data_IF_887480623491
#
_entry.id   IF_887480623491
#
_cell.length_a   1.000
_cell.length_b   1.000
_cell.length_c   1.000
_cell.angle_alpha   90.00
_cell.angle_beta   90.00
_cell.angle_gamma   90.00
#
_symmetry.space_group_name_H-M   'P 1'
#
loop_
_entity.id
_entity.type
_entity.pdbx_description
1 polymer ?
#
# COMPACT_ATOMS: atom_id res chain seq x y z
N UNK A 1 20.07 11.08 -9.99
CA UNK A 1 19.56 9.51 -9.44
C UNK A 1 18.17 9.33 -9.59
N UNK A 2 17.24 9.77 -9.12
CA UNK A 2 15.70 9.99 -9.51
C UNK A 2 15.06 10.27 -10.60
N UNK A 3 15.97 11.07 -11.46
CA UNK A 3 15.85 10.66 -13.03
C UNK A 3 15.62 9.93 -13.77
N UNK A 4 16.75 9.20 -13.41
CA UNK A 4 16.87 7.57 -14.38
C UNK A 4 16.41 6.42 -13.51
N UNK A 5 15.97 6.49 -12.34
CA UNK A 5 15.07 5.86 -11.83
C UNK A 5 13.48 5.71 -12.41
N UNK A 6 12.61 6.91 -12.41
CA UNK A 6 11.75 7.14 -13.43
C UNK A 6 11.51 6.81 -14.98
N UNK A 7 12.82 6.47 -15.81
CA UNK A 7 12.98 6.39 -16.89
C UNK A 7 13.58 4.78 -16.84
N UNK A 8 13.83 4.20 -15.91
CA UNK A 8 13.88 2.59 -16.01
C UNK A 8 12.51 2.17 -16.00
N UNK A 9 11.56 2.70 -15.24
CA UNK A 9 9.78 1.97 -14.69
C UNK A 9 9.28 2.17 -16.55
N UNK A 10 9.90 3.30 -16.94
CA UNK A 10 9.29 3.63 -18.48
C UNK A 10 9.32 2.62 -19.65
N UNK A 11 10.58 1.96 -19.48
CA UNK A 11 11.43 0.94 -20.27
C UNK A 11 10.75 -0.48 -20.34
N UNK A 12 10.76 -0.95 -19.02
CA UNK A 12 10.39 -2.73 -19.24
C UNK A 12 9.29 -2.42 -17.56
N UNK A 13 7.65 -2.32 -18.00
CA UNK A 13 7.07 -2.37 -17.61
C UNK A 13 6.69 -3.89 -16.74
N UNK A 14 6.63 -4.83 -17.36
CA UNK A 14 6.52 -5.84 -16.70
C UNK A 14 7.02 -6.48 -15.44
N UNK A 15 8.21 -5.66 -14.83
CA UNK A 15 9.03 -6.26 -14.21
C UNK A 15 8.79 -5.57 -12.57
N UNK A 16 8.25 -4.34 -12.60
CA UNK A 16 7.97 -3.59 -11.64
C UNK A 16 6.28 -4.09 -11.06
N UNK A 17 5.77 -4.70 -12.02
CA UNK A 17 4.03 -5.33 -12.19
C UNK A 17 3.51 -5.53 -11.06
N UNK A 18 4.22 -6.72 -10.82
CA UNK A 18 4.30 -7.59 -9.47
C UNK A 18 4.31 -6.74 -8.20
N UNK A 19 5.26 -5.81 -8.16
CA UNK A 19 5.54 -4.99 -7.06
C UNK A 19 4.57 -4.02 -6.42
N UNK A 20 4.80 -3.06 -7.85
CA UNK A 20 3.63 -2.04 -8.01
C UNK A 20 1.87 -2.90 -7.44
N UNK A 21 1.57 -3.56 -8.24
CA UNK A 21 0.30 -4.17 -8.05
C UNK A 21 -0.15 -4.75 -6.78
N UNK A 22 1.16 -5.77 -6.12
CA UNK A 22 0.80 -5.85 -4.89
C UNK A 22 1.01 -4.90 -3.55
N UNK A 23 1.60 -3.81 -3.74
CA UNK A 23 1.89 -2.53 -2.88
C UNK A 23 0.59 -1.19 -3.57
N UNK A 24 0.07 -2.03 -4.43
CA UNK A 24 -1.33 -1.01 -4.77
C UNK A 24 -2.42 -1.43 -4.43
N UNK A 25 -3.04 -2.95 -4.35
CA UNK A 25 -3.89 -3.40 -3.74
C UNK A 25 -3.72 -2.86 -2.18
N UNK A 26 -2.87 -3.65 -1.82
CA UNK A 26 -2.08 -3.61 0.13
C UNK A 26 -2.12 -2.29 -0.05
N UNK A 27 -1.97 -0.95 -0.20
CA UNK A 27 -2.23 0.44 0.29
C UNK A 27 -3.98 0.44 0.19
N UNK A 28 -4.41 -0.16 -1.43
CA UNK A 28 -5.97 0.45 -1.15
C UNK A 28 -6.38 -0.28 0.17
N UNK A 29 -6.49 -1.64 0.29
CA UNK A 29 -7.30 -1.74 1.25
C UNK A 29 -6.78 -1.61 2.97
N UNK A 30 -5.34 -1.41 3.60
CA UNK A 30 -4.75 -0.69 4.30
C UNK A 30 -5.42 0.48 4.60
N UNK A 31 -5.71 1.89 3.34
CA UNK A 31 -6.23 2.55 3.60
C UNK A 31 -7.36 2.67 3.79
N UNK A 32 -8.66 1.79 3.23
CA UNK A 32 -9.67 1.85 3.24
C UNK A 32 -10.42 1.52 4.72
N UNK A 33 -9.25 0.57 5.35
CA UNK A 33 -9.97 0.16 6.35
C UNK A 33 -9.17 1.25 7.65
N UNK A 34 -8.13 1.92 7.57
CA UNK A 34 -7.47 3.19 8.47
C UNK A 34 -9.02 4.06 8.21
N UNK A 35 -9.45 4.21 7.44
CA UNK A 35 -10.75 5.01 7.06
C UNK A 35 -11.26 4.64 7.64
N UNK A 36 -11.84 3.67 8.16
CA UNK A 36 -12.65 3.49 9.80
C UNK A 36 -12.13 3.90 10.97
N UNK A 37 -11.41 3.58 11.14
CA UNK A 37 -10.63 4.25 12.14
C UNK A 37 -10.29 5.54 12.57
N UNK A 38 -10.26 6.30 11.37
CA UNK A 38 -10.72 7.84 11.03
C UNK A 38 -11.84 8.77 10.89
N UNK A 39 -12.88 7.84 10.76
CA UNK A 39 -14.25 7.73 11.02
C UNK A 39 -14.47 7.47 12.41
N UNK A 40 -14.30 6.44 12.93
CA UNK A 40 -14.62 6.23 14.42
C UNK A 40 -14.01 7.66 15.69
N UNK A 41 -13.04 8.10 14.89
CA UNK A 41 -12.73 9.54 15.55
C UNK A 41 -13.06 10.35 15.26
N UNK A 42 -14.11 10.47 14.50
CA UNK A 42 -14.68 12.01 13.86
C UNK A 42 -15.48 12.73 15.33
N UNK A 43 -15.84 13.94 15.14
CA UNK A 43 -16.74 14.56 15.89
C UNK A 43 -18.09 14.24 15.70
N UNK A 44 -18.95 13.58 17.21
CA UNK A 44 -20.51 13.44 17.19
C UNK A 44 -20.86 11.79 16.69
N UNK A 45 -19.59 10.87 16.49
CA UNK A 45 -19.62 9.52 16.42
C UNK A 45 -20.21 8.98 18.00
N UNK A 46 -21.02 8.08 18.09
CA UNK A 46 -21.18 7.40 19.17
C UNK A 46 -20.21 6.39 19.37
N UNK A 47 -20.38 6.10 20.88
CA UNK A 47 -19.42 4.88 21.29
C UNK A 47 -19.46 3.76 20.99
N UNK A 48 -20.37 3.08 20.75
CA UNK A 48 -21.03 2.36 19.99
C UNK A 48 -20.31 2.09 18.49
N UNK A 49 -20.59 2.73 17.65
CA UNK A 49 -20.14 3.14 16.58
C UNK A 49 -18.39 3.01 16.27
N UNK A 50 -17.91 4.09 17.05
CA UNK A 50 -16.61 3.99 16.89
C UNK A 50 -15.72 3.04 17.50
N UNK A 51 -16.30 2.16 18.74
CA UNK A 51 -15.51 0.53 19.03
C UNK A 51 -15.91 0.28 18.14
N UNK A 52 -17.11 -0.28 17.23
CA UNK A 52 -17.36 -1.40 15.96
C UNK A 52 -16.24 -1.01 14.80
N UNK A 53 -16.23 -0.20 14.78
CA UNK A 53 -15.11 0.70 13.46
C UNK A 53 -13.76 0.75 13.20
N UNK A 54 -13.41 1.04 15.11
CA UNK A 54 -12.14 0.73 15.68
C UNK A 54 -11.69 -0.55 15.95
N UNK A 55 -12.78 -1.37 16.24
CA UNK A 55 -11.88 -3.28 16.24
C UNK A 55 -12.21 -3.50 14.80
N UNK A 56 -12.80 -3.57 13.79
CA UNK A 56 -12.87 -3.71 12.75
C UNK A 56 -11.84 -3.49 11.50
N UNK A 57 -11.15 -1.95 11.77
CA UNK A 57 -10.29 -1.38 11.22
C UNK A 57 -8.90 -2.29 11.84
N UNK A 58 -8.78 -2.37 12.97
CA UNK A 58 -7.92 -2.60 13.86
C UNK A 58 -7.36 -4.25 13.94
N UNK A 59 -8.72 -5.04 13.66
CA UNK A 59 -8.20 -6.63 13.40
C UNK A 59 -8.12 -6.47 11.84
N UNK A 60 -8.93 -6.23 11.47
CA UNK A 60 -8.88 -6.58 9.31
C UNK A 60 -7.58 -5.45 9.03
N UNK A 61 -7.53 -4.18 9.29
CA UNK A 61 -6.43 -3.21 8.92
C UNK A 61 -4.83 -3.83 9.44
N UNK A 62 -4.98 -4.68 10.72
CA UNK A 62 -3.78 -4.79 11.28
C UNK A 62 -3.11 -6.03 10.48
N UNK A 63 -4.22 -7.06 10.45
CA UNK A 63 -3.63 -8.33 9.35
C UNK A 63 -3.68 -8.17 8.10
N UNK A 64 -4.01 -7.62 8.00
CA UNK A 64 -3.90 -7.00 6.46
C UNK A 64 -2.65 -6.51 5.87
N UNK A 65 -2.58 -5.38 6.67
CA UNK A 65 -1.15 -4.96 6.68
C UNK A 65 0.28 -5.72 7.22
N UNK A 66 0.30 -6.81 7.76
CA UNK A 66 1.08 -7.83 8.26
C UNK A 66 0.66 -8.61 6.50
N UNK A 67 -0.03 -8.73 5.98
CA UNK A 67 -0.23 -9.50 4.99
C UNK A 67 0.46 -9.13 3.46
N UNK A 68 -0.13 -7.96 3.69
CA UNK A 68 0.47 -6.81 2.47
C UNK A 68 2.30 -6.63 2.89
N UNK A 69 2.33 -6.29 3.85
CA UNK A 69 4.56 -6.24 3.87
C UNK A 69 4.91 -7.95 3.22
N UNK A 70 4.17 -8.71 3.86
CA UNK A 70 4.70 -10.59 2.95
C UNK A 70 4.77 -10.90 1.72
N UNK A 71 3.82 -9.73 1.44
CA UNK A 71 3.33 -9.94 -0.04
C UNK A 71 4.16 -8.96 -0.72
N UNK A 72 4.06 -7.44 -0.25
CA UNK A 72 5.26 -6.70 -1.23
C UNK A 72 7.01 -7.25 -0.57
N UNK A 73 7.08 -8.07 0.01
CA UNK A 73 8.48 -8.28 0.10
C UNK A 73 8.79 -9.63 -0.76
N UNK A 74 7.92 -10.71 -0.29
CA UNK A 74 8.06 -12.02 -2.05
C UNK A 74 8.14 -11.30 -3.07
N UNK A 75 7.47 -10.23 -3.85
CA UNK A 75 6.97 -9.57 -5.04
C UNK A 75 8.87 -8.94 -5.20
N UNK A 76 9.30 -8.56 -4.19
CA UNK A 76 10.52 -7.48 -4.41
C UNK A 76 11.79 -8.48 -4.26
N UNK A 77 11.54 -9.55 -3.68
CA UNK A 77 12.46 -10.81 -3.52
C UNK A 77 12.63 -11.43 -5.09
N UNK A 78 11.09 -11.25 -5.91
CA UNK A 78 11.68 -12.31 -7.05
C UNK A 78 12.18 -11.13 -8.24
N UNK A 79 11.27 -10.16 -7.77
CA UNK A 79 11.77 -8.52 -8.79
C UNK A 79 14.00 -8.42 -8.50
N UNK A 80 14.05 -8.93 -7.20
CA UNK A 80 15.47 -8.73 -7.27
C UNK A 80 16.48 -9.69 -8.26
N UNK A 81 15.66 -11.20 -7.64
CA UNK A 81 16.38 -12.22 -7.97
C UNK A 81 16.25 -12.60 -9.90
N UNK A 82 15.31 -11.93 -10.60
CA UNK A 82 14.99 -11.88 -11.97
C UNK A 82 16.28 -10.91 -12.11
N UNK A 83 17.07 -10.02 -11.58
CA UNK A 83 17.94 -8.91 -12.11
C UNK A 83 19.43 -9.30 -11.56
N UNK A 84 19.66 -10.37 -10.74
CA UNK A 84 20.80 -10.79 -10.28
C UNK A 84 21.91 -11.23 -11.34
N UNK A 85 21.79 -11.34 -12.49
CA UNK A 85 22.50 -11.03 -13.81
C UNK A 85 22.99 -9.60 -14.09
N UNK A 86 22.10 -8.69 -14.21
CA UNK A 86 22.13 -7.41 -14.86
C UNK A 86 22.92 -6.54 -13.77
N UNK A 87 22.57 -6.75 -12.52
CA UNK A 87 23.45 -5.94 -10.98
C UNK A 87 25.01 -7.36 -10.75
N UNK A 88 25.48 -8.05 -11.53
CA UNK A 88 26.35 -9.10 -11.26
C UNK A 88 27.18 -8.16 -12.42
N UNK A 89 26.83 -8.26 -13.89
CA UNK A 89 27.48 -7.30 -14.71
C UNK A 89 28.03 -6.10 -14.51
N UNK A 90 27.20 -5.40 -13.19
CA UNK A 90 27.65 -4.24 -12.90
C UNK A 90 28.54 -4.32 -12.35
N UNK A 91 28.74 -4.98 -11.05
CA UNK A 91 29.41 -5.62 -9.85
C UNK A 91 31.07 -6.09 -10.78
N UNK A 92 30.99 -6.32 -11.61
CA UNK A 92 32.07 -6.59 -13.05
C UNK A 92 32.63 -5.24 -13.20
N UNK A 93 32.18 -4.53 -13.88
CA UNK A 93 32.23 -3.14 -14.45
C UNK A 93 32.98 -2.29 -12.92
N UNK A 94 33.19 -2.61 -11.84
CA UNK A 94 33.28 -1.59 -10.75
C UNK A 94 32.18 -1.38 -9.58
N UNK A 95 30.96 -1.93 -9.86
CA UNK A 95 29.94 -0.54 -8.85
C UNK A 95 30.15 -1.73 -7.56
N UNK A 96 30.28 -0.63 -6.59
CA UNK A 96 30.25 -1.02 -5.34
C UNK A 96 28.32 -2.14 -4.63
N UNK A 97 28.63 -2.94 -3.49
CA UNK A 97 27.63 -3.38 -3.16
C UNK A 97 26.87 -2.23 -2.56
N UNK A 98 27.31 -0.87 -1.95
CA UNK A 98 26.40 0.04 -1.64
C UNK A 98 25.48 0.59 -2.59
N UNK A 99 26.53 0.87 -3.81
CA UNK A 99 25.58 1.37 -4.65
C UNK A 99 24.48 0.98 -5.58
N UNK A 100 24.31 -0.19 -5.43
CA UNK A 100 23.53 -1.44 -5.97
C UNK A 100 22.27 -1.49 -5.31
N UNK A 101 22.86 -1.75 -3.45
CA UNK A 101 21.37 -1.81 -3.16
C UNK A 101 20.70 -0.28 -2.68
N UNK A 102 22.03 1.33 -2.89
CA UNK A 102 20.97 2.45 -2.96
C UNK A 102 20.21 2.50 -4.34
N UNK A 103 20.80 1.99 -5.35
CA UNK A 103 19.94 1.75 -6.68
C UNK A 103 18.43 1.19 -6.65
N UNK A 104 18.67 0.36 -6.09
CA UNK A 104 17.45 -0.58 -5.85
C UNK A 104 16.01 -0.74 -4.66
N UNK A 105 16.77 0.21 -3.74
CA UNK A 105 15.78 1.16 -2.76
C UNK A 105 15.54 2.35 -3.32
N UNK A 106 15.87 2.94 -4.48
CA UNK A 106 15.36 3.73 -4.78
C UNK A 106 14.07 3.40 -6.02
N UNK A 107 14.54 2.87 -6.62
CA UNK A 107 13.49 2.07 -7.86
C UNK A 107 11.98 1.50 -6.92
N UNK A 108 12.52 0.67 -5.71
CA UNK A 108 11.66 0.21 -4.90
C UNK A 108 10.77 1.36 -4.44
N UNK A 109 11.50 2.30 -3.94
CA UNK A 109 10.57 3.21 -3.16
C UNK A 109 9.71 4.29 -3.96
N UNK A 110 10.61 4.55 -4.91
CA UNK A 110 9.72 5.05 -6.49
C UNK A 110 7.95 4.28 -6.96
N UNK A 111 8.61 2.85 -6.79
CA UNK A 111 7.25 2.46 -6.73
C UNK A 111 6.19 2.69 -6.14
N UNK A 112 6.65 1.89 -4.99
CA UNK A 112 6.23 1.97 -3.63
C UNK A 112 5.17 3.36 -3.59
N UNK A 113 5.82 4.84 -3.89
CA UNK A 113 4.86 6.20 -3.66
C UNK A 113 3.77 6.03 -4.90
N UNK A 114 4.49 5.63 -5.82
CA UNK A 114 3.30 5.68 -7.23
C UNK A 114 2.35 5.00 -6.49
N UNK A 115 2.78 3.53 -6.48
CA UNK A 115 1.74 2.68 -5.70
C UNK A 115 0.62 3.32 -4.84
N UNK A 116 1.03 4.15 -3.85
CA UNK A 116 0.21 4.52 -2.69
C UNK A 116 -0.51 5.78 -3.19
N UNK A 117 0.11 6.63 -3.97
CA UNK A 117 -0.71 7.47 -4.49
C UNK A 117 -1.72 7.38 -5.61
N UNK A 118 -1.86 6.24 -6.54
CA UNK A 118 -2.62 5.69 -6.73
C UNK A 118 -3.82 4.56 -6.29
N UNK A 119 -3.26 4.34 -5.13
CA UNK A 119 -4.28 3.57 -4.34
C UNK A 119 -4.87 4.49 -3.62
N UNK A 120 -4.92 5.75 -3.52
CA UNK A 120 -6.15 7.09 -2.65
C UNK A 120 -7.41 6.70 -3.45
N UNK A 121 -7.35 6.93 -4.22
CA UNK A 121 -8.90 6.91 -4.72
C UNK A 121 -9.61 5.85 -4.95
N UNK A 122 -9.14 4.62 -5.03
CA UNK A 122 -9.72 3.40 -4.54
C UNK A 122 -10.18 2.94 -3.08
N UNK A 123 -8.97 3.50 -2.22
CA UNK A 123 -9.19 3.73 -0.62
C UNK A 123 -10.37 4.13 -0.54
N UNK A 124 -10.21 5.47 -0.79
CA UNK A 124 -11.97 6.24 -0.64
C UNK A 124 -12.89 6.00 -0.73
N UNK A 125 -12.85 5.30 -2.16
CA UNK A 125 -14.37 4.11 -2.78
C UNK A 125 -14.41 2.87 -1.56
N UNK A 126 -13.48 2.42 -1.46
CA UNK A 126 -13.46 1.48 -1.06
C UNK A 126 -14.17 1.23 0.75
N UNK A 127 -13.50 2.62 1.33
CA UNK A 127 -13.88 2.83 2.81
C UNK A 127 -15.10 3.73 3.02
N UNK A 128 -15.73 4.29 1.71
CA UNK A 128 -17.44 4.72 2.07
C UNK A 128 -17.94 3.30 1.60
N UNK A 129 -17.41 2.39 0.72
CA UNK A 129 -18.01 1.47 0.32
C UNK A 129 -18.44 0.04 1.81
N UNK A 130 -17.61 0.42 2.53
CA UNK A 130 -17.44 -0.94 3.94
C UNK A 130 -18.26 0.04 4.71
N UNK A 131 -18.03 1.35 5.18
CA UNK A 131 -19.09 2.22 6.09
C UNK A 131 -20.48 2.15 5.38
N UNK A 132 -20.60 2.29 4.17
CA UNK A 132 -22.19 1.98 3.72
C UNK A 132 -22.52 0.04 4.20
N UNK A 133 -21.87 -0.67 4.28
CA UNK A 133 -21.82 -2.01 4.74
C UNK A 133 -21.94 -1.90 6.22
N UNK A 134 -21.37 -1.40 7.16
CA UNK A 134 -21.59 -1.01 8.32
C UNK A 134 -22.99 -0.55 9.11
N UNK A 135 -23.55 0.35 7.63
CA UNK A 135 -24.98 1.21 8.53
C UNK A 135 -25.87 0.10 7.75
N UNK A 136 -25.88 -0.22 6.92
CA UNK A 136 -26.76 -1.47 6.10
C UNK A 136 -27.11 -1.93 6.51
N UNK A 137 -26.22 -2.63 7.91
CA UNK A 137 -25.96 -4.24 8.89
C UNK A 137 -27.07 -3.24 10.10
N UNK A 138 -26.72 -2.21 10.41
CA UNK A 138 -27.43 -1.88 11.78
C UNK A 138 -26.31 -1.97 12.88
N UNK A 139 -24.69 -1.74 12.23
CA UNK A 139 -23.69 -2.28 13.40
C UNK A 139 -23.38 -0.71 13.69
N UNK A 140 -23.27 0.88 12.65
CA UNK A 140 -23.06 1.86 12.49
C UNK A 140 -24.38 3.03 12.33
N UNK A 141 -24.49 4.06 13.23
CA UNK A 141 -25.35 4.61 13.18
C UNK A 141 -25.24 5.46 11.23
N UNK A 142 -26.71 5.81 10.79
CA UNK A 142 -26.54 6.31 9.48
C UNK A 142 -26.50 7.59 9.50
N UNK A 143 -26.37 8.46 10.74
CA UNK A 143 -25.53 9.71 10.99
C UNK A 143 -24.07 9.82 10.99
N UNK A 144 -23.34 8.82 11.00
CA UNK A 144 -22.06 8.77 11.12
C UNK A 144 -21.38 9.04 9.80
N UNK A 145 -20.94 10.64 9.27
CA UNK A 145 -20.09 10.58 8.05
C UNK A 145 -18.96 9.63 7.79
N UNK A 146 -18.66 9.65 6.72
CA UNK A 146 -17.70 9.31 6.19
C UNK A 146 -16.33 10.30 6.21
N UNK A 147 -15.03 9.76 7.05
CA UNK A 147 -13.68 11.09 7.40
C UNK A 147 -12.68 9.58 6.65
N UNK A 148 -12.09 10.85 5.97
CA UNK A 148 -10.46 10.24 5.34
C UNK A 148 -9.83 10.79 5.21
N UNK A 149 -8.19 10.28 6.39
CA UNK A 149 -7.55 11.42 7.00
C UNK A 149 -7.93 11.94 8.24
#
# INVERSE_FOLDING_TARGET
MLFLALRSVRHRPGRFAATLLSAFLGAAIVMAFASLRDTAGAPGVDDVSAETLTTSASVVGGYGALLVFFSIASALTVSVRQRSGELELLRCSGATPAQLRRMVVGESVAVAVLAVVLAVGPAVLGGRALLGLFQDSGQVAPSVGYSFG
#
